data_IF_703232128511
#
_entry.id   IF_703232128511
#
_cell.length_a   1.000
_cell.length_b   1.000
_cell.length_c   1.000
_cell.angle_alpha   90.00
_cell.angle_beta   90.00
_cell.angle_gamma   90.00
#
_symmetry.space_group_name_H-M   'P 1'
#
loop_
_entity.id
_entity.type
_entity.pdbx_description
1 polymer ?
#
# COMPACT_ATOMS: atom_id res chain seq x y z
N UNK A 1 -40.35 -22.31 42.59
CA UNK A 1 -39.36 -21.49 41.75
C UNK A 1 -38.28 -22.27 41.08
N UNK A 2 -38.01 -22.98 40.79
CA UNK A 2 -36.73 -23.31 40.35
C UNK A 2 -35.24 -22.50 39.80
N UNK A 3 -34.38 -22.90 41.14
CA UNK A 3 -33.57 -22.56 40.50
C UNK A 3 -32.35 -22.83 40.23
N UNK A 4 -32.45 -22.97 38.69
CA UNK A 4 -31.07 -23.08 37.58
C UNK A 4 -29.91 -22.40 37.91
N UNK A 5 -29.43 -23.17 38.71
CA UNK A 5 -27.66 -22.67 38.51
C UNK A 5 -27.20 -22.69 37.46
N UNK A 6 -27.10 -21.83 36.75
CA UNK A 6 -26.02 -21.85 35.40
C UNK A 6 -24.93 -21.68 35.81
N UNK A 7 -23.63 -22.68 35.82
CA UNK A 7 -22.25 -22.97 36.23
C UNK A 7 -21.97 -22.25 34.62
N UNK A 8 -21.64 -21.03 34.67
CA UNK A 8 -20.85 -20.62 33.55
C UNK A 8 -19.05 -20.44 34.05
N UNK A 9 -18.59 -21.26 33.74
CA UNK A 9 -16.61 -21.23 33.50
C UNK A 9 -16.56 -20.39 32.65
N UNK A 10 -16.45 -18.97 33.13
CA UNK A 10 -14.95 -17.91 32.91
C UNK A 10 -14.31 -18.13 33.18
N UNK A 11 -13.36 -18.54 31.52
CA UNK A 11 -11.76 -18.27 31.68
C UNK A 11 -10.84 -17.03 31.89
N UNK A 12 -10.91 -16.98 33.05
CA UNK A 12 -9.86 -15.55 33.30
C UNK A 12 -8.61 -16.01 32.59
N UNK A 13 -7.92 -15.66 31.74
CA UNK A 13 -6.84 -15.49 30.74
C UNK A 13 -6.14 -15.03 32.06
N UNK A 14 -4.79 -15.94 32.31
CA UNK A 14 -3.71 -15.30 33.12
C UNK A 14 -3.49 -14.29 31.84
N UNK A 15 -2.76 -13.18 33.10
CA UNK A 15 -2.12 -12.30 32.43
C UNK A 15 -1.02 -12.21 31.93
N UNK A 16 0.01 -13.65 31.78
CA UNK A 16 0.86 -14.72 31.00
C UNK A 16 0.23 -14.85 29.59
N UNK A 17 -0.64 -15.06 29.93
CA UNK A 17 -1.46 -15.62 28.38
C UNK A 17 -1.81 -14.36 27.54
N UNK A 18 -1.90 -13.49 27.78
CA UNK A 18 -2.28 -12.17 27.25
C UNK A 18 -1.11 -11.83 26.56
N UNK A 19 -0.38 -11.30 27.65
CA UNK A 19 0.92 -10.98 27.13
C UNK A 19 1.81 -11.70 26.00
N UNK A 20 1.62 -13.19 26.08
CA UNK A 20 2.23 -14.20 25.42
C UNK A 20 1.91 -13.83 23.83
N UNK A 21 0.01 -14.01 23.90
CA UNK A 21 -0.92 -13.48 22.51
C UNK A 21 -0.39 -12.34 21.99
N UNK A 22 -0.39 -10.87 23.20
CA UNK A 22 0.44 -9.58 22.70
C UNK A 22 1.97 -9.63 21.76
N UNK A 23 3.04 -10.82 22.44
CA UNK A 23 4.15 -10.42 21.97
C UNK A 23 3.85 -11.54 20.40
N UNK A 24 2.93 -12.33 19.82
CA UNK A 24 2.71 -12.73 18.70
C UNK A 24 2.28 -11.71 17.69
N UNK A 25 1.84 -10.57 18.19
CA UNK A 25 1.24 -10.01 17.51
C UNK A 25 2.12 -8.87 17.22
N UNK A 26 2.66 -8.58 17.75
CA UNK A 26 3.81 -7.45 17.43
C UNK A 26 4.46 -7.20 16.85
N UNK A 27 4.77 -6.26 15.53
CA UNK A 27 5.71 -6.38 14.67
C UNK A 27 7.12 -6.77 15.32
N UNK A 28 8.16 -6.14 14.24
CA UNK A 28 9.26 -6.16 14.43
C UNK A 28 10.27 -5.14 15.16
N UNK A 29 9.36 -4.06 14.78
CA UNK A 29 9.42 -2.81 15.75
C UNK A 29 9.69 -3.19 16.95
N UNK A 30 7.98 -2.92 17.02
CA UNK A 30 7.03 -2.75 18.27
C UNK A 30 7.78 -4.05 19.51
N UNK A 31 8.20 -5.40 18.87
CA UNK A 31 8.83 -6.15 19.58
C UNK A 31 10.12 -5.99 20.31
N UNK A 32 11.26 -5.06 19.51
CA UNK A 32 12.48 -4.46 20.17
C UNK A 32 12.31 -3.21 20.80
N UNK A 33 11.12 -2.38 20.55
CA UNK A 33 11.08 -1.78 22.06
C UNK A 33 10.49 -1.98 23.03
N UNK A 34 9.86 -2.69 23.17
CA UNK A 34 9.11 -4.34 24.20
C UNK A 34 10.19 -4.09 24.50
N UNK A 35 11.08 -5.34 24.39
CA UNK A 35 11.93 -5.95 25.05
C UNK A 35 13.35 -4.66 25.41
N UNK A 36 13.47 -3.84 24.67
CA UNK A 36 14.47 -2.55 25.04
C UNK A 36 13.85 -1.71 26.46
N UNK A 37 12.52 -1.10 26.29
CA UNK A 37 12.03 -1.29 27.85
C UNK A 37 11.89 -2.81 28.92
N UNK A 38 11.85 -3.36 28.16
CA UNK A 38 12.11 -4.84 29.38
C UNK A 38 13.50 -5.09 30.30
N UNK A 39 14.81 -4.43 29.25
CA UNK A 39 16.12 -4.44 29.58
C UNK A 39 16.10 -3.63 30.24
N UNK A 40 15.59 -2.31 30.47
CA UNK A 40 15.71 -1.22 31.42
C UNK A 40 14.91 -1.44 32.37
N UNK A 41 13.54 -1.97 32.90
CA UNK A 41 13.00 -2.64 33.76
C UNK A 41 13.90 -3.72 34.65
N UNK A 42 14.65 -4.37 34.10
CA UNK A 42 15.34 -6.00 34.35
C UNK A 42 16.69 -5.78 34.31
N UNK A 43 17.74 -5.21 35.22
CA UNK A 43 18.90 -5.44 35.75
C UNK A 43 19.28 -6.57 35.36
N UNK A 44 18.90 -7.62 35.21
CA UNK A 44 19.53 -9.25 34.63
C UNK A 44 19.35 -9.33 33.30
N UNK A 45 18.61 -8.52 32.77
CA UNK A 45 18.53 -8.66 31.24
C UNK A 45 19.73 -7.88 30.35
N UNK A 46 20.94 -8.54 29.95
CA UNK A 46 21.28 -7.63 29.27
C UNK A 46 21.62 -7.22 27.25
N UNK A 47 21.23 -6.29 27.04
CA UNK A 47 20.78 -6.06 25.27
C UNK A 47 21.94 -6.00 25.20
N UNK A 48 22.48 -7.10 24.36
CA UNK A 48 23.33 -6.45 23.27
C UNK A 48 22.69 -6.29 21.81
N UNK A 49 23.16 -5.08 21.88
CA UNK A 49 22.85 -4.43 20.20
C UNK A 49 23.66 -5.46 19.45
N UNK A 50 23.40 -5.92 18.32
CA UNK A 50 24.20 -7.10 17.35
C UNK A 50 24.54 -5.82 16.26
N UNK A 51 25.78 -5.59 16.92
CA UNK A 51 26.88 -4.91 16.05
C UNK A 51 27.48 -5.54 15.02
N UNK A 52 27.04 -5.76 13.66
CA UNK A 52 27.09 -6.80 12.50
C UNK A 52 28.71 -7.59 12.68
N UNK A 53 29.24 -7.54 13.80
CA UNK A 53 30.73 -7.93 13.43
C UNK A 53 30.71 -9.26 13.76
N UNK A 54 30.11 -9.93 14.67
CA UNK A 54 30.65 -11.42 15.51
C UNK A 54 29.49 -12.63 14.67
N UNK A 55 29.87 -12.77 13.63
CA UNK A 55 29.67 -14.30 12.61
C UNK A 55 29.45 -14.27 11.26
N UNK A 56 31.18 -14.40 10.83
CA UNK A 56 31.73 -14.30 9.36
C UNK A 56 30.49 -15.25 8.45
N UNK A 57 30.58 -16.59 9.08
CA UNK A 57 29.88 -17.11 8.07
C UNK A 57 28.08 -17.02 7.52
N UNK A 58 27.06 -16.72 8.84
CA UNK A 58 25.95 -16.65 8.84
C UNK A 58 25.92 -15.06 7.45
N UNK A 59 27.31 -14.22 8.13
CA UNK A 59 27.31 -12.84 7.26
C UNK A 59 27.01 -13.44 5.75
N UNK A 60 28.15 -13.78 5.93
CA UNK A 60 28.37 -13.96 4.20
C UNK A 60 27.25 -14.64 3.25
N UNK A 61 26.52 -16.20 4.07
CA UNK A 61 25.61 -16.38 3.66
C UNK A 61 24.48 -15.85 3.25
N UNK A 62 24.29 -14.35 4.52
CA UNK A 62 23.30 -13.56 4.52
C UNK A 62 23.47 -12.59 3.33
N UNK A 63 24.85 -12.14 3.25
CA UNK A 63 25.43 -11.39 1.72
C UNK A 63 25.21 -12.27 0.68
N UNK A 64 25.83 -13.31 0.48
CA UNK A 64 24.89 -13.56 -0.96
C UNK A 64 23.30 -13.81 -1.13
N UNK A 65 22.80 -14.37 0.05
CA UNK A 65 21.21 -14.16 -0.51
C UNK A 65 20.72 -13.29 -0.86
N UNK A 66 21.11 -11.97 0.23
CA UNK A 66 21.00 -10.38 -0.24
C UNK A 66 21.14 -10.43 -1.18
N UNK A 67 22.25 -10.48 -1.94
CA UNK A 67 22.93 -10.37 -3.30
C UNK A 67 22.13 -11.03 -4.19
N UNK A 68 21.43 -12.22 -4.18
CA UNK A 68 20.86 -13.01 -5.10
C UNK A 68 19.21 -12.69 -4.77
N UNK A 69 18.96 -11.75 -4.19
CA UNK A 69 17.32 -11.13 -3.96
C UNK A 69 17.31 -9.71 -4.74
N UNK A 70 18.81 -8.94 -4.58
CA UNK A 70 19.09 -8.01 -5.45
C UNK A 70 19.38 -7.93 -6.97
N UNK A 71 19.89 -9.20 -7.07
CA UNK A 71 20.21 -9.93 -8.91
C UNK A 71 18.30 -10.29 -9.21
N UNK A 72 17.69 -10.83 -8.59
CA UNK A 72 16.31 -11.35 -8.99
C UNK A 72 15.54 -9.91 -8.88
N UNK A 73 16.05 -8.81 -7.97
CA UNK A 73 14.96 -7.49 -8.26
C UNK A 73 15.65 -6.67 -9.51
N UNK A 74 16.92 -6.79 -9.39
CA UNK A 74 17.35 -6.30 -11.21
C UNK A 74 17.13 -7.09 -12.01
N UNK A 75 16.67 -8.16 -12.24
CA UNK A 75 16.61 -9.03 -13.42
C UNK A 75 14.89 -8.80 -13.25
N UNK A 76 14.19 -8.42 -12.56
CA UNK A 76 12.32 -8.59 -12.25
C UNK A 76 12.64 -7.16 -12.65
N UNK A 77 13.36 -6.56 -12.48
CA UNK A 77 13.12 -4.95 -12.71
C UNK A 77 13.76 -4.77 -13.97
N UNK A 78 14.88 -5.20 -14.93
CA UNK A 78 14.64 -5.23 -16.20
C UNK A 78 13.80 -6.43 -16.90
N UNK A 79 13.05 -7.17 -16.60
CA UNK A 79 11.83 -7.81 -17.22
C UNK A 79 10.48 -6.41 -17.23
N UNK A 80 10.55 -5.73 -16.32
CA UNK A 80 9.12 -4.62 -15.96
C UNK A 80 9.73 -3.79 -17.03
N UNK A 81 11.36 -3.41 -17.22
CA UNK A 81 11.12 -2.38 -18.13
C UNK A 81 11.18 -3.03 -19.76
N UNK A 82 11.55 -4.17 -19.96
CA UNK A 82 11.25 -4.74 -21.32
C UNK A 82 9.78 -5.00 -21.68
N UNK A 83 9.00 -5.35 -20.71
CA UNK A 83 7.57 -5.31 -20.87
C UNK A 83 6.82 -4.14 -21.27
N UNK A 84 7.38 -3.37 -20.44
CA UNK A 84 6.80 -1.55 -20.70
C UNK A 84 7.54 -1.04 -20.80
N UNK A 85 7.73 -0.96 -22.41
CA UNK A 85 8.93 -0.06 -23.10
C UNK A 85 8.50 0.99 -23.15
N UNK A 86 7.28 1.36 -23.22
CA UNK A 86 6.32 2.55 -23.45
C UNK A 86 5.94 3.32 -22.37
N UNK A 87 6.46 3.02 -21.25
CA UNK A 87 6.20 3.83 -19.86
C UNK A 87 7.87 4.22 -20.00
N UNK A 88 7.93 5.48 -20.47
CA UNK A 88 9.05 6.40 -20.30
C UNK A 88 9.84 6.78 -18.97
N UNK A 89 11.07 6.07 -18.30
CA UNK A 89 12.10 6.71 -17.54
C UNK A 89 11.55 6.93 -16.34
N UNK A 90 10.23 6.63 -15.76
CA UNK A 90 9.63 6.99 -14.75
C UNK A 90 10.18 6.23 -13.39
N UNK A 91 11.03 5.38 -13.05
CA UNK A 91 11.68 4.53 -12.49
C UNK A 91 12.82 4.45 -11.61
N UNK A 92 13.74 5.48 -12.32
CA UNK A 92 14.92 5.99 -11.91
C UNK A 92 14.77 6.41 -10.28
N UNK A 93 14.45 5.48 -8.98
CA UNK A 93 14.62 6.44 -7.97
C UNK A 93 15.90 6.64 -7.56
N UNK A 94 16.32 7.93 -8.51
CA UNK A 94 17.08 8.92 -7.67
C UNK A 94 17.01 9.22 -6.34
N UNK A 95 17.61 9.35 -5.34
CA UNK A 95 16.89 10.07 -3.94
C UNK A 95 16.37 11.56 -5.09
N UNK A 96 15.34 11.89 -4.22
CA UNK A 96 14.52 12.85 -4.75
C UNK A 96 15.36 14.09 -4.22
N UNK A 97 16.43 14.40 -5.19
CA UNK A 97 16.75 15.92 -5.40
C UNK A 97 16.15 16.88 -6.13
N UNK A 98 14.83 16.12 -6.29
CA UNK A 98 13.87 17.47 -6.75
C UNK A 98 13.50 18.56 -5.92
N UNK A 99 13.52 19.97 -6.51
CA UNK A 99 12.65 21.05 -5.35
C UNK A 99 11.74 20.70 -5.47
N UNK A 100 11.34 20.96 -3.93
CA UNK A 100 9.64 20.76 -3.25
C UNK A 100 9.18 22.29 -3.70
N UNK A 101 7.47 21.70 -4.13
CA UNK A 101 7.23 22.97 -4.53
C UNK A 101 6.63 23.91 -4.01
N UNK A 102 7.24 23.92 -2.48
CA UNK A 102 6.89 25.13 -1.31
C UNK A 102 8.12 25.75 -2.11
N UNK A 103 9.27 25.46 -2.05
CA UNK A 103 10.88 25.93 -2.32
C UNK A 103 10.45 26.72 -3.96
N UNK A 104 10.09 25.82 -4.63
CA UNK A 104 10.02 26.34 -6.06
C UNK A 104 8.96 27.45 -6.06
N UNK A 105 8.18 27.80 -5.33
CA UNK A 105 6.82 28.55 -5.56
C UNK A 105 7.52 29.89 -4.46
N UNK A 106 8.39 29.54 -3.33
CA UNK A 106 8.70 30.56 -2.54
C UNK A 106 10.00 31.06 -3.19
N UNK A 107 10.64 30.70 -4.30
CA UNK A 107 11.90 31.09 -5.49
C UNK A 107 11.11 32.22 -6.05
N UNK A 108 9.56 31.61 -6.54
CA UNK A 108 9.23 32.49 -7.36
C UNK A 108 8.51 34.22 -6.74
N UNK A 109 7.97 33.87 -5.53
CA UNK A 109 7.48 34.85 -4.75
C UNK A 109 8.50 36.13 -4.51
N UNK A 110 9.80 35.66 -4.32
CA UNK A 110 10.61 36.43 -3.46
C UNK A 110 11.46 36.97 -4.92
N UNK A 111 11.10 36.92 -6.40
CA UNK A 111 11.31 37.45 -7.38
C UNK A 111 10.13 38.49 -7.58
N UNK A 112 8.88 38.63 -7.01
CA UNK A 112 7.78 39.39 -7.05
C UNK A 112 7.99 40.99 -6.64
N UNK A 113 7.80 41.83 -7.56
CA UNK A 113 7.75 43.34 -6.72
C UNK A 113 6.24 43.24 -6.07
N UNK A 114 5.99 43.18 -4.56
CA UNK A 114 4.78 42.92 -3.86
C UNK A 114 4.89 43.93 -2.57
N UNK A 115 3.58 44.13 -1.65
CA UNK A 115 3.99 44.66 -0.58
C UNK A 115 4.49 43.50 0.92
N UNK A 116 4.72 44.05 1.87
CA UNK A 116 4.96 43.07 2.26
C UNK A 116 4.15 42.34 3.33
N UNK A 117 2.88 42.94 3.24
CA UNK A 117 1.42 42.39 3.46
C UNK A 117 0.94 41.05 2.28
N UNK A 118 1.59 41.70 1.40
CA UNK A 118 1.69 40.52 -0.08
C UNK A 118 2.21 39.35 -0.01
N UNK A 119 3.66 40.07 0.56
CA UNK A 119 4.30 38.90 0.67
C UNK A 119 4.31 37.41 1.63
N UNK A 120 3.95 38.08 2.86
CA UNK A 120 3.62 37.08 4.04
C UNK A 120 2.58 36.30 3.80
N UNK A 121 1.35 36.97 3.14
CA UNK A 121 0.38 36.41 2.35
C UNK A 121 0.49 35.06 1.79
N UNK A 122 1.06 35.14 0.66
CA UNK A 122 1.41 34.59 -0.23
C UNK A 122 2.37 33.59 0.27
N UNK A 123 3.55 33.66 0.51
CA UNK A 123 4.41 32.68 1.70
C UNK A 123 3.08 32.03 2.66
N UNK A 124 2.03 32.23 2.99
CA UNK A 124 1.13 31.31 4.13
C UNK A 124 0.46 30.57 2.96
N UNK A 125 -0.30 30.68 2.10
CA UNK A 125 -0.96 29.90 1.56
C UNK A 125 0.21 28.91 0.07
N UNK A 126 1.33 29.02 0.18
CA UNK A 126 1.97 28.13 -0.84
C UNK A 126 2.50 27.63 0.38
N UNK A 127 2.69 27.37 1.50
CA UNK A 127 2.31 26.33 2.51
C UNK A 127 1.48 25.75 2.89
N UNK A 128 -0.12 26.28 2.88
CA UNK A 128 -1.12 25.67 2.54
C UNK A 128 -1.82 24.94 1.70
N UNK A 129 -0.77 24.88 0.68
CA UNK A 129 -0.96 24.08 -1.09
C UNK A 129 -1.24 22.32 -0.33
N UNK A 130 -2.31 22.22 -0.96
CA UNK A 130 -2.51 20.50 -1.41
C UNK A 130 -1.29 19.74 -1.77
N UNK A 131 -0.83 18.70 -1.59
CA UNK A 131 0.23 17.76 -2.76
C UNK A 131 -0.38 17.97 -4.03
N UNK A 132 -1.68 17.82 -4.52
CA UNK A 132 -1.96 17.94 -5.33
C UNK A 132 -2.29 19.65 -6.28
N UNK A 133 -1.91 20.44 -5.69
CA UNK A 133 -1.85 21.63 -6.44
C UNK A 133 -2.77 22.74 -5.64
N UNK A 134 -4.10 21.83 -5.19
CA UNK A 134 -5.59 22.72 -4.94
C UNK A 134 -5.32 23.64 -3.52
N UNK A 135 -5.84 24.57 -3.52
CA UNK A 135 -6.23 25.13 -2.32
C UNK A 135 -7.59 25.03 -1.81
N UNK A 136 -7.73 25.31 -0.19
CA UNK A 136 -9.13 25.46 0.05
C UNK A 136 -9.42 26.74 0.60
N UNK A 137 -10.75 26.66 0.48
CA UNK A 137 -11.62 27.79 0.94
C UNK A 137 -11.34 28.38 1.90
N UNK A 138 -11.32 27.25 3.23
CA UNK A 138 -10.95 27.56 4.37
C UNK A 138 -9.51 28.27 4.66
N UNK A 139 -8.63 27.96 4.11
CA UNK A 139 -7.34 28.37 4.59
C UNK A 139 -7.01 29.70 3.67
N UNK A 140 -7.87 30.12 2.84
CA UNK A 140 -8.03 31.12 2.32
C UNK A 140 -9.02 32.81 3.06
N UNK A 141 -9.59 31.87 3.85
CA UNK A 141 -10.53 32.53 5.45
C UNK A 141 -9.67 32.56 6.23
N UNK A 142 -9.03 31.89 6.34
CA UNK A 142 -7.84 32.17 7.98
C UNK A 142 -6.53 33.31 7.86
N UNK A 143 -6.17 32.88 5.87
CA UNK A 143 -5.33 33.95 5.82
C UNK A 143 -6.11 35.10 5.68
N UNK A 144 -6.93 35.92 5.48
CA UNK A 144 -7.66 36.83 5.46
C UNK A 144 -7.88 36.91 6.76
N UNK A 145 -8.46 36.58 7.79
CA UNK A 145 -8.69 36.56 8.86
C UNK A 145 -7.44 36.92 9.78
N UNK A 146 -5.94 36.13 9.78
CA UNK A 146 -4.78 36.38 10.05
C UNK A 146 -4.06 37.46 10.20
N UNK A 147 -4.18 38.13 8.76
CA UNK A 147 -3.71 39.03 8.16
C UNK A 147 -4.61 40.25 8.09
N UNK A 148 -5.56 40.34 8.69
CA UNK A 148 -6.93 41.61 8.59
C UNK A 148 -7.01 42.13 7.33
N UNK A 149 -7.02 41.48 6.50
CA UNK A 149 -6.81 41.65 4.51
C UNK A 149 -8.68 41.70 4.32
N UNK A 150 -8.53 42.92 3.43
CA UNK A 150 -10.03 43.41 2.98
C UNK A 150 -10.10 41.97 2.06
N UNK A 151 -11.55 41.90 1.66
CA UNK A 151 -12.12 40.70 0.34
C UNK A 151 -11.37 41.18 -0.97
N UNK A 152 -11.35 42.40 -1.14
CA UNK A 152 -10.24 43.26 -2.52
C UNK A 152 -8.75 43.29 -2.28
N UNK A 153 -8.02 43.26 -1.22
CA UNK A 153 -6.60 42.46 -1.10
C UNK A 153 -6.47 40.94 -1.29
N UNK A 154 -7.50 40.41 -0.46
CA UNK A 154 -6.92 38.51 -0.44
C UNK A 154 -7.34 38.16 -1.74
N UNK A 155 -8.08 39.11 -3.18
CA UNK A 155 -8.52 38.45 -4.23
C UNK A 155 -6.92 38.92 -5.13
N UNK A 156 -6.36 40.04 -4.66
CA UNK A 156 -5.21 40.57 -5.22
C UNK A 156 -4.05 39.25 -5.11
N UNK A 157 -3.98 38.97 -4.21
CA UNK A 157 -3.33 38.20 -3.25
C UNK A 157 -3.43 37.02 -4.14
N UNK A 158 -4.44 36.56 -4.46
CA UNK A 158 -5.10 34.86 -5.03
C UNK A 158 -5.02 34.92 -6.78
N UNK A 159 -4.57 36.44 -7.22
CA UNK A 159 -5.02 36.57 -8.38
C UNK A 159 -3.20 36.30 -8.81
N UNK A 160 -2.12 37.01 -7.71
CA UNK A 160 -1.22 37.20 -7.83
C UNK A 160 -0.41 35.51 -7.67
N UNK A 161 -1.22 34.72 -6.91
CA UNK A 161 -0.79 33.24 -6.69
C UNK A 161 -0.97 32.38 -7.67
N UNK A 162 -1.96 33.00 -8.48
CA UNK A 162 -2.42 32.13 -9.61
C UNK A 162 -2.02 32.31 -11.16
N UNK A 163 -0.71 33.66 -10.85
CA UNK A 163 -0.08 33.99 -12.22
C UNK A 163 1.58 33.15 -11.79
N UNK A 164 1.53 32.24 -10.37
CA UNK A 164 2.99 32.18 -10.46
C UNK A 164 2.67 30.15 -11.13
N UNK A 165 3.66 29.64 -11.28
CA UNK A 165 4.35 28.56 -12.15
C UNK A 165 4.36 27.69 -11.04
N UNK A 166 3.35 26.41 -11.19
CA UNK A 166 3.03 25.66 -12.81
C UNK A 166 1.41 26.72 -12.78
N UNK A 167 1.13 26.62 -13.90
CA UNK A 167 -0.32 26.97 -14.37
C UNK A 167 -1.17 26.05 -13.63
N UNK A 168 -2.18 26.89 -12.81
CA UNK A 168 -3.62 25.92 -12.40
C UNK A 168 -3.17 25.74 -10.62
N UNK A 169 -1.89 26.73 -10.43
CA UNK A 169 -1.74 26.23 -9.05
C UNK A 169 -2.69 27.30 -8.32
N UNK A 170 -3.36 26.58 -6.47
CA UNK A 170 -3.84 27.41 -6.05
C UNK A 170 -5.13 27.51 -6.47
N UNK A 171 -5.95 26.30 -7.35
CA UNK A 171 -7.05 26.12 -7.50
C UNK A 171 -7.68 25.64 -6.57
N UNK A 172 -9.12 26.03 -6.32
CA UNK A 172 -10.31 25.59 -5.58
C UNK A 172 -10.96 24.11 -5.91
N UNK A 173 -10.78 24.02 -7.18
CA UNK A 173 -11.17 22.40 -8.07
C UNK A 173 -10.73 22.29 -9.01
N UNK A 174 -10.98 21.06 -9.79
CA UNK A 174 -10.40 21.14 -11.40
C UNK A 174 -11.06 21.62 -12.13
N UNK A 175 -12.22 22.06 -11.81
CA UNK A 175 -13.06 23.62 -13.06
C UNK A 175 -11.65 24.87 -13.11
N UNK A 176 -11.31 25.30 -11.91
CA UNK A 176 -10.84 26.12 -11.67
C UNK A 176 -9.21 26.14 -12.37
N UNK A 177 -8.76 25.16 -11.89
CA UNK A 177 -7.43 24.56 -12.53
C UNK A 177 -7.36 24.43 -13.79
N UNK A 178 -8.38 23.86 -14.58
CA UNK A 178 -7.85 23.99 -16.19
C UNK A 178 -8.63 25.09 -16.81
N UNK A 179 -9.49 26.20 -16.50
CA UNK A 179 -9.13 27.46 -16.41
C UNK A 179 -8.24 28.25 -17.13
N UNK A 180 -7.97 28.67 -15.38
CA UNK A 180 -6.39 29.19 -15.47
C UNK A 180 -5.41 28.58 -16.40
N UNK A 181 -5.06 27.20 -16.57
CA UNK A 181 -4.21 26.84 -17.54
C UNK A 181 -4.54 26.86 -18.89
N UNK A 182 -6.21 26.79 -19.09
CA UNK A 182 -6.79 27.60 -20.05
C UNK A 182 -6.42 29.05 -20.66
N UNK A 183 -6.81 29.50 -19.60
CA UNK A 183 -6.11 31.21 -19.43
C UNK A 183 -4.70 31.35 -20.11
N UNK A 184 -3.56 30.80 -19.74
CA UNK A 184 -2.23 30.99 -20.11
C UNK A 184 -2.19 30.37 -21.23
N UNK A 185 -2.50 29.86 -21.68
CA UNK A 185 -2.21 29.34 -23.51
C UNK A 185 -2.83 30.86 -24.25
N UNK A 186 -2.18 30.55 -25.29
CA UNK A 186 -2.17 31.83 -26.52
C UNK A 186 -3.44 31.68 -27.15
N UNK A 187 -3.86 30.36 -27.57
CA UNK A 187 -5.15 30.30 -28.12
C UNK A 187 -6.23 29.50 -27.12
N UNK A 188 -6.81 31.01 -26.85
CA UNK A 188 -8.30 30.32 -26.13
C UNK A 188 -9.07 30.00 -27.20
N UNK A 189 -9.85 28.57 -26.67
CA UNK A 189 -11.19 28.24 -27.15
C UNK A 189 -12.08 27.73 -26.70
N UNK A 190 -12.94 29.03 -27.09
CA UNK A 190 -14.41 29.20 -26.70
C UNK A 190 -14.81 28.04 -25.86
N UNK A 191 -15.25 26.93 -27.38
CA UNK A 191 -15.18 25.59 -26.96
C UNK A 191 -14.71 24.69 -25.89
N UNK A 192 -13.76 24.83 -25.61
CA UNK A 192 -13.15 24.19 -24.48
C UNK A 192 -13.42 24.51 -23.56
N UNK A 193 -13.57 25.80 -22.90
CA UNK A 193 -13.94 27.07 -21.89
C UNK A 193 -15.04 26.45 -21.41
N UNK A 194 -16.37 26.44 -22.14
CA UNK A 194 -17.53 26.42 -22.06
C UNK A 194 -18.05 24.84 -21.84
N UNK A 195 -16.97 23.49 -22.61
CA UNK A 195 -16.75 22.25 -21.63
C UNK A 195 -16.19 22.37 -20.25
N UNK A 196 -15.33 22.55 -20.08
CA UNK A 196 -14.74 22.35 -19.15
C UNK A 196 -15.72 23.41 -17.94
N UNK A 197 -16.73 24.54 -17.61
CA UNK A 197 -17.33 25.18 -17.03
C UNK A 197 -18.45 23.94 -16.88
N UNK A 198 -19.10 23.27 -17.76
CA UNK A 198 -20.35 22.84 -17.34
C UNK A 198 -20.86 21.43 -17.55
N UNK A 199 -19.80 20.61 -18.94
CA UNK A 199 -19.72 19.92 -19.39
C UNK A 199 -18.61 18.88 -18.80
N UNK A 200 -17.71 18.81 -17.95
CA UNK A 200 -16.42 18.13 -17.46
C UNK A 200 -16.96 16.44 -17.14
N UNK A 201 -18.11 16.44 -16.23
CA UNK A 201 -18.38 15.15 -16.13
C UNK A 201 -18.96 14.48 -17.52
N UNK A 202 -19.36 14.82 -18.01
CA UNK A 202 -19.76 14.38 -19.26
C UNK A 202 -18.71 13.88 -20.23
N UNK A 203 -17.73 15.02 -20.24
CA UNK A 203 -16.66 14.47 -20.52
C UNK A 203 -15.79 13.17 -20.47
N UNK A 204 -15.79 13.42 -19.23
CA UNK A 204 -14.89 11.92 -18.70
C UNK A 204 -15.90 10.87 -18.47
N UNK A 205 -17.09 10.93 -18.67
CA UNK A 205 -17.90 9.70 -19.00
C UNK A 205 -17.92 9.41 -20.65
N UNK A 206 -17.37 10.07 -21.30
CA UNK A 206 -17.22 10.41 -23.18
C UNK A 206 -18.49 10.28 -23.55
N UNK A 207 -19.18 10.81 -23.21
CA UNK A 207 -20.47 11.17 -23.48
C UNK A 207 -20.56 12.41 -24.56
N UNK A 208 -19.51 12.53 -25.81
CA UNK A 208 -19.44 13.57 -26.72
C UNK A 208 -20.62 13.60 -27.80
N UNK A 209 -20.94 12.96 -27.88
CA UNK A 209 -23.19 13.12 -28.52
C UNK A 209 -23.69 14.22 -27.67
N UNK A 210 -23.53 13.76 -26.56
CA UNK A 210 -24.11 15.06 -25.45
C UNK A 210 -23.79 16.26 -25.63
N UNK A 211 -22.50 16.34 -25.77
CA UNK A 211 -21.76 17.57 -25.45
C UNK A 211 -22.29 18.18 -26.88
N UNK A 212 -22.02 17.47 -28.21
CA UNK A 212 -22.25 18.25 -29.11
C UNK A 212 -23.54 18.54 -30.04
N UNK A 213 -24.34 17.73 -29.33
CA UNK A 213 -25.91 18.05 -29.58
C UNK A 213 -26.05 19.47 -28.65
N UNK A 214 -25.39 19.70 -27.58
CA UNK A 214 -25.89 20.44 -26.43
C UNK A 214 -25.61 21.96 -26.72
N UNK A 215 -24.14 22.17 -27.46
CA UNK A 215 -23.14 23.21 -28.10
C UNK A 215 -23.49 23.35 -29.27
N UNK A 216 -24.36 22.08 -29.82
CA UNK A 216 -24.57 22.50 -31.62
C UNK A 216 -23.08 22.70 -32.14
N UNK A 217 -22.09 21.87 -31.97
CA UNK A 217 -21.39 21.58 -32.97
C UNK A 217 -21.24 20.40 -33.32
N UNK A 218 -20.43 20.74 -34.24
CA UNK A 218 -19.59 18.90 -34.45
C UNK A 218 -19.03 18.49 -33.93
N UNK A 219 -19.21 16.68 -33.64
CA UNK A 219 -18.51 15.80 -32.95
C UNK A 219 -17.17 15.96 -33.09
N UNK A 220 -16.38 16.41 -34.53
CA UNK A 220 -14.82 16.39 -34.68
C UNK A 220 -14.20 17.56 -33.37
N UNK A 221 -15.47 18.40 -33.57
CA UNK A 221 -14.99 19.74 -33.18
C UNK A 221 -14.64 19.66 -31.22
N UNK A 222 -15.41 18.64 -30.86
CA UNK A 222 -15.67 18.27 -29.55
C UNK A 222 -14.44 17.11 -29.52
N UNK A 223 -14.44 16.25 -30.50
CA UNK A 223 -12.93 15.47 -30.11
C UNK A 223 -11.49 16.30 -30.02
N UNK A 224 -11.80 17.37 -31.04
CA UNK A 224 -10.20 18.13 -30.45
C UNK A 224 -10.11 18.98 -29.67
N UNK A 225 -11.74 19.25 -29.18
CA UNK A 225 -11.19 19.75 -28.24
C UNK A 225 -10.87 19.36 -27.00
N UNK A 226 -11.58 17.70 -26.72
CA UNK A 226 -11.39 16.82 -25.81
C UNK A 226 -9.48 16.47 -25.74
N UNK A 227 -9.05 16.68 -27.09
CA UNK A 227 -7.85 16.59 -27.07
C UNK A 227 -6.49 17.38 -26.27
N UNK A 228 -7.19 18.70 -26.64
CA UNK A 228 -6.63 19.89 -25.84
C UNK A 228 -7.19 20.06 -24.46
N UNK A 229 -8.35 19.49 -23.47
CA UNK A 229 -8.16 19.09 -22.23
C UNK A 229 -7.39 18.30 -21.75
N UNK A 230 -7.40 17.12 -22.35
CA UNK A 230 -5.91 16.10 -21.85
C UNK A 230 -5.05 16.40 -22.24
N UNK A 231 -4.69 17.58 -22.60
CA UNK A 231 -3.24 18.04 -22.89
C UNK A 231 -2.82 19.07 -21.11
N UNK A 232 -4.07 19.17 -20.67
CA UNK A 232 -3.78 20.27 -19.37
C UNK A 232 -3.45 19.34 -18.54
N UNK A 233 -2.51 19.97 -17.15
CA UNK A 233 -2.44 18.80 -16.35
C UNK A 233 -3.62 19.43 -14.87
N UNK A 234 -4.14 17.60 -14.86
CA UNK A 234 -5.02 18.06 -13.43
C UNK A 234 -4.53 18.28 -12.50
N UNK A 235 -3.39 18.32 -12.39
CA UNK A 235 -2.73 18.02 -10.83
C UNK A 235 -1.28 18.80 -10.89
N UNK A 236 -0.97 19.94 -11.08
CA UNK A 236 -0.23 20.97 -11.74
C UNK A 236 0.81 20.77 -10.60
N UNK A 237 1.22 20.13 -9.38
CA UNK A 237 2.07 19.69 -8.10
C UNK A 237 2.96 18.68 -8.82
N UNK A 238 2.40 17.66 -9.59
CA UNK A 238 2.80 15.88 -10.18
C UNK A 238 4.04 15.88 -10.52
N UNK A 239 4.92 17.09 -10.59
CA UNK A 239 5.68 17.50 -11.66
C UNK A 239 7.00 17.64 -10.25
N UNK A 240 6.75 17.96 -8.97
CA UNK A 240 7.19 18.56 -8.07
C UNK A 240 7.89 16.91 -6.71
N UNK A 241 8.84 16.77 -6.55
CA UNK A 241 8.91 16.10 -5.09
C UNK A 241 8.18 15.97 -3.91
N UNK A 242 7.72 15.06 -3.75
CA UNK A 242 6.54 15.33 -2.49
C UNK A 242 7.42 15.21 -1.51
N UNK A 243 7.17 16.30 -0.59
CA UNK A 243 7.68 16.38 0.84
C UNK A 243 7.89 15.38 1.75
N UNK A 244 6.79 13.86 0.87
CA UNK A 244 7.08 12.93 1.91
C UNK A 244 7.73 12.01 1.55
N UNK A 245 8.99 11.29 2.29
CA UNK A 245 10.02 10.79 1.86
C UNK A 245 9.34 8.95 2.33
N UNK A 246 9.18 8.51 0.28
CA UNK A 246 8.88 7.73 0.01
C UNK A 246 8.84 6.20 1.26
N UNK A 247 8.25 6.29 2.46
CA UNK A 247 8.07 5.21 3.25
C UNK A 247 8.67 3.90 2.65
N UNK A 248 9.45 2.96 3.45
CA UNK A 248 9.68 1.59 3.05
C UNK A 248 9.45 1.13 3.78
N UNK A 249 8.35 -0.17 3.39
CA UNK A 249 7.98 -1.16 4.48
C UNK A 249 9.48 -2.23 4.65
N UNK A 250 9.83 -2.46 5.80
CA UNK A 250 10.72 -3.57 5.79
C UNK A 250 10.24 -4.38 6.40
N UNK A 251 10.07 -5.69 5.51
CA UNK A 251 9.56 -7.12 5.57
C UNK A 251 9.79 -8.33 6.59
N UNK A 252 9.01 -8.31 7.78
CA UNK A 252 9.58 -9.49 8.58
C UNK A 252 10.28 -10.95 7.85
N UNK A 253 9.48 -11.30 7.38
CA UNK A 253 9.60 -12.18 6.38
C UNK A 253 10.14 -12.36 5.19
N UNK A 254 11.74 -13.06 4.27
CA UNK A 254 11.76 -12.80 3.25
C UNK A 254 11.77 -14.93 2.86
N UNK A 255 11.81 -14.62 1.13
CA UNK A 255 11.02 -15.90 0.54
C UNK A 255 12.24 -15.64 -0.85
N UNK A 256 12.85 -16.47 -1.17
CA UNK A 256 13.54 -16.76 -2.01
C UNK A 256 14.09 -18.15 -2.35
N UNK A 257 14.49 -18.51 -3.84
CA UNK A 257 15.36 -19.74 -4.48
C UNK A 257 16.75 -20.14 -4.22
N UNK A 258 16.74 -21.20 -3.54
CA UNK A 258 17.91 -21.65 -3.12
C UNK A 258 17.78 -23.23 -3.26
N UNK A 259 19.09 -23.78 -3.96
CA UNK A 259 19.11 -25.16 -4.46
C UNK A 259 18.11 -26.02 -4.56
N UNK A 260 17.44 -25.35 -5.84
CA UNK A 260 15.58 -25.86 -6.37
C UNK A 260 14.82 -26.04 -5.59
N UNK A 261 14.74 -25.32 -4.46
CA UNK A 261 13.79 -25.33 -3.42
C UNK A 261 12.86 -23.51 -2.89
N UNK A 262 12.16 -23.25 -2.68
CA UNK A 262 11.54 -22.38 -1.65
C UNK A 262 12.29 -22.37 -0.29
N UNK A 263 12.77 -21.26 0.16
CA UNK A 263 13.73 -21.36 1.18
C UNK A 263 12.86 -20.01 1.94
N UNK A 264 12.21 -20.23 3.37
CA UNK A 264 11.65 -18.79 3.58
C UNK A 264 12.80 -18.43 4.86
N UNK A 265 12.89 -17.50 4.96
CA UNK A 265 13.68 -17.04 6.72
C UNK A 265 12.77 -15.68 7.03
N UNK A 266 12.69 -15.43 8.37
CA UNK A 266 12.21 -14.64 9.44
C UNK A 266 13.39 -13.64 9.52
N UNK A 267 13.70 -12.55 9.05
CA UNK A 267 14.34 -11.49 9.31
C UNK A 267 14.88 -11.62 11.17
N UNK A 268 15.82 -11.04 11.32
CA UNK A 268 16.23 -10.88 12.98
C UNK A 268 16.78 -10.03 13.17
N UNK A 269 16.63 -9.27 12.24
CA UNK A 269 17.56 -7.85 12.14
C UNK A 269 16.75 -7.05 13.31
N UNK A 270 17.49 -6.23 14.22
CA UNK A 270 17.00 -5.41 15.25
C UNK A 270 16.24 -6.10 16.32
N UNK A 271 16.13 -7.27 16.20
CA UNK A 271 16.14 -8.07 17.54
C UNK A 271 17.63 -8.66 18.23
N UNK A 272 18.16 -7.59 19.52
CA UNK A 272 19.64 -7.53 19.80
C UNK A 272 19.41 -9.28 20.48
N UNK A 273 20.58 -9.73 21.01
CA UNK A 273 20.82 -10.76 21.42
C UNK A 273 20.70 -10.32 22.95
N UNK A 274 19.53 -10.97 23.70
CA UNK A 274 19.35 -10.97 24.92
C UNK A 274 19.70 -12.41 25.71
N UNK A 275 20.87 -11.64 26.52
CA UNK A 275 21.55 -12.49 27.51
C UNK A 275 20.88 -12.34 28.76
N UNK A 276 20.98 -13.40 29.45
CA UNK A 276 20.61 -13.24 31.42
C UNK A 276 22.16 -13.15 31.19
N UNK A 277 22.65 -12.06 32.45
CA UNK A 277 24.23 -12.09 32.63
C UNK A 277 24.13 -12.88 33.82
N UNK A 278 25.69 -13.42 33.50
CA UNK A 278 25.76 -14.55 34.54
C UNK A 278 25.92 -14.29 35.84
N UNK A 279 26.59 -12.54 36.20
CA UNK A 279 26.80 -12.19 37.04
C UNK A 279 25.67 -12.29 37.97
N UNK A 280 24.49 -12.15 38.04
CA UNK A 280 23.22 -12.63 38.66
C UNK A 280 23.00 -13.69 38.95
N UNK A 281 23.35 -14.88 37.88
CA UNK A 281 23.41 -16.23 38.17
C UNK A 281 23.89 -16.81 39.40
N UNK A 282 25.36 -16.24 39.66
CA UNK A 282 26.37 -16.35 40.38
C UNK A 282 25.47 -16.03 41.77
N UNK A 283 25.09 -14.89 41.69
CA UNK A 283 24.40 -14.31 42.99
C UNK A 283 23.20 -14.85 43.31
N UNK A 284 23.05 -15.53 42.95
CA UNK A 284 21.48 -16.20 42.89
C UNK A 284 22.03 -17.55 43.73
N UNK A 285 23.21 -18.22 43.38
CA UNK A 285 23.60 -19.42 43.58
C UNK A 285 23.97 -19.09 45.44
N UNK A 286 24.55 -17.40 45.50
CA UNK A 286 25.21 -17.52 46.67
C UNK A 286 24.11 -16.75 47.83
N UNK A 287 23.05 -16.44 47.32
CA UNK A 287 22.08 -15.47 48.53
C UNK A 287 20.83 -15.88 48.32
N UNK A 288 20.42 -17.09 47.81
CA UNK A 288 19.29 -17.82 47.54
C UNK A 288 18.18 -17.68 48.94
N UNK A 289 18.54 -17.46 50.08
CA UNK A 289 17.79 -17.18 51.23
C UNK A 289 17.08 -16.16 51.74
N UNK A 290 17.75 -14.93 50.77
CA UNK A 290 17.54 -13.73 51.05
C UNK A 290 16.12 -13.33 50.09
N UNK A 291 15.86 -11.59 50.75
CA UNK A 291 15.09 -11.05 50.34
C UNK A 291 15.28 -10.47 48.36
N UNK A 292 16.60 -10.45 48.47
CA UNK A 292 17.25 -10.18 47.65
C UNK A 292 17.26 -10.98 46.00
N UNK A 293 17.29 -12.65 47.00
CA UNK A 293 18.18 -13.77 46.13
C UNK A 293 16.58 -13.95 45.41
N UNK A 294 15.32 -14.13 46.55
CA UNK A 294 14.12 -14.12 45.67
C UNK A 294 13.46 -12.88 44.50
N UNK A 295 14.13 -11.69 44.54
CA UNK A 295 13.48 -10.68 43.91
C UNK A 295 14.60 -11.01 42.85
N UNK A 296 15.84 -11.63 42.62
CA UNK A 296 16.16 -11.71 40.83
C UNK A 296 16.06 -13.00 40.89
N UNK A 297 15.36 -14.00 41.42
CA UNK A 297 14.82 -15.60 41.08
C UNK A 297 13.90 -15.20 40.11
N UNK A 298 13.20 -14.19 40.71
CA UNK A 298 11.32 -13.83 39.75
C UNK A 298 11.78 -12.94 38.75
N UNK A 299 12.70 -12.38 38.67
CA UNK A 299 13.48 -11.05 37.66
C UNK A 299 14.42 -12.43 36.47
N UNK A 300 14.86 -13.37 36.72
CA UNK A 300 15.33 -14.62 35.76
C UNK A 300 14.28 -15.51 35.39
N UNK A 301 13.19 -15.37 36.08
CA UNK A 301 12.14 -16.33 35.68
C UNK A 301 11.22 -15.44 34.79
N UNK A 302 10.87 -14.46 34.87
CA UNK A 302 10.74 -13.54 34.11
C UNK A 302 11.20 -13.37 33.01
N UNK A 303 12.66 -12.96 32.77
CA UNK A 303 13.12 -13.07 31.43
C UNK A 303 13.26 -14.16 30.43
N UNK A 304 13.39 -15.37 31.80
CA UNK A 304 13.49 -16.86 30.24
C UNK A 304 12.30 -16.97 30.41
N UNK A 305 11.11 -16.65 30.85
CA UNK A 305 9.39 -16.57 30.40
C UNK A 305 9.50 -15.95 29.05
N UNK A 306 10.04 -14.76 28.91
CA UNK A 306 9.44 -13.74 27.91
C UNK A 306 10.70 -14.37 26.21
N UNK A 307 11.64 -14.69 26.37
CA UNK A 307 12.69 -15.37 25.81
C UNK A 307 11.96 -16.70 25.18
N UNK A 308 11.40 -17.17 25.89
CA UNK A 308 10.60 -18.60 25.50
C UNK A 308 8.78 -18.16 24.33
N UNK A 309 8.62 -16.73 24.92
CA UNK A 309 7.86 -15.99 23.98
C UNK A 309 8.14 -15.75 22.62
N UNK A 310 9.25 -15.40 22.83
CA UNK A 310 10.22 -14.69 21.79
C UNK A 310 10.22 -15.94 20.50
N UNK A 311 11.24 -16.83 21.52
CA UNK A 311 11.50 -18.32 20.41
C UNK A 311 9.97 -18.48 19.70
N UNK A 312 9.23 -18.90 20.51
CA UNK A 312 7.72 -19.43 20.16
C UNK A 312 6.83 -18.55 18.95
N UNK A 313 7.16 -17.21 19.47
CA UNK A 313 6.98 -16.54 18.03
C UNK A 313 7.67 -16.82 16.90
N UNK A 314 8.93 -16.49 16.58
CA UNK A 314 9.82 -16.49 15.95
C UNK A 314 9.81 -17.72 14.58
N UNK A 315 9.50 -19.05 15.65
CA UNK A 315 8.60 -20.52 15.42
C UNK A 315 7.69 -20.50 14.65
N UNK A 316 6.58 -19.93 15.12
CA UNK A 316 5.49 -19.88 14.91
C UNK A 316 5.13 -19.45 13.62
N UNK A 317 5.77 -18.34 13.85
CA UNK A 317 5.95 -16.90 12.05
C UNK A 317 6.24 -17.92 11.01
N UNK A 318 7.82 -18.80 11.18
CA UNK A 318 8.37 -19.56 10.19
C UNK A 318 7.57 -20.44 9.55
N UNK A 319 6.96 -21.04 10.27
CA UNK A 319 5.94 -22.14 10.19
C UNK A 319 5.03 -21.94 9.30
N UNK A 320 4.59 -20.91 9.95
CA UNK A 320 3.13 -20.63 8.97
C UNK A 320 3.40 -19.72 8.14
N UNK A 321 4.35 -19.22 7.54
CA UNK A 321 4.75 -18.65 6.15
C UNK A 321 5.20 -19.51 5.29
N UNK A 322 6.17 -20.79 5.68
CA UNK A 322 6.10 -22.01 4.78
C UNK A 322 5.26 -22.68 4.96
N UNK A 323 4.20 -22.98 5.48
CA UNK A 323 2.43 -23.62 5.67
C UNK A 323 2.27 -22.67 4.03
N UNK A 324 2.53 -20.78 4.08
CA UNK A 324 1.63 -20.03 3.26
C UNK A 324 2.32 -19.96 2.05
N UNK A 325 3.92 -20.83 1.68
CA UNK A 325 4.68 -20.68 0.84
C UNK A 325 4.09 -22.16 -0.01
N UNK A 326 4.40 -23.14 0.46
CA UNK A 326 4.05 -24.22 0.29
C UNK A 326 2.79 -24.55 -0.35
N UNK A 327 1.67 -23.80 0.31
CA UNK A 327 0.18 -23.81 -0.54
C UNK A 327 0.17 -23.38 -1.74
N UNK A 328 0.69 -21.84 -1.91
CA UNK A 328 0.96 -20.44 -2.63
C UNK A 328 2.24 -20.89 -3.64
N UNK A 329 2.90 -22.27 -4.13
CA UNK A 329 3.80 -22.27 -4.56
C UNK A 329 4.20 -21.76 -6.19
N UNK A 330 2.89 -21.87 -6.72
CA UNK A 330 2.45 -21.23 -7.98
C UNK A 330 2.56 -19.75 -8.66
N UNK A 331 2.21 -19.29 -7.09
CA UNK A 331 2.57 -17.50 -7.34
C UNK A 331 4.34 -16.75 -7.04
N UNK A 332 4.80 -18.09 -6.13
CA UNK A 332 5.96 -17.63 -5.99
C UNK A 332 7.10 -18.42 -7.37
N UNK A 333 6.18 -19.12 -8.14
CA UNK A 333 7.38 -19.90 -8.74
C UNK A 333 6.97 -19.64 -10.63
N UNK A 334 6.08 -19.14 -10.43
CA UNK A 334 5.48 -18.21 -12.02
C UNK A 334 5.78 -16.87 -11.92
N UNK A 335 5.95 -16.08 -12.73
CA UNK A 335 5.92 -14.70 -12.76
C UNK A 335 4.27 -14.28 -13.27
N UNK A 336 3.11 -15.29 -13.71
CA UNK A 336 1.70 -15.09 -14.17
C UNK A 336 1.16 -15.89 -13.18
N UNK A 337 1.63 -16.07 -11.79
CA UNK A 337 1.05 -17.46 -10.80
C UNK A 337 -0.29 -16.82 -9.80
N UNK A 338 -1.18 -17.13 -10.62
CA UNK A 338 -2.58 -17.04 -9.67
C UNK A 338 -1.62 -17.64 -8.34
N UNK A 339 -3.10 -16.92 -7.32
CA UNK A 339 -3.12 -17.60 -6.38
C UNK A 339 -4.28 -18.75 -5.94
N UNK A 340 -4.11 -19.33 -5.15
CA UNK A 340 -4.88 -20.59 -4.98
C UNK A 340 -5.51 -20.01 -3.69
N UNK A 341 -6.86 -20.48 -3.98
CA UNK A 341 -7.98 -20.13 -2.77
C UNK A 341 -7.11 -21.30 -1.40
N UNK A 342 -7.46 -20.09 -0.20
CA UNK A 342 -6.51 -20.53 0.90
C UNK A 342 -7.08 -19.98 2.00
N UNK A 343 -7.96 -20.73 2.94
CA UNK A 343 -8.21 -20.28 4.23
C UNK A 343 -7.60 -20.05 5.58
N UNK A 344 -7.61 -19.40 6.68
CA UNK A 344 -7.23 -19.41 7.67
C UNK A 344 -7.51 -21.53 7.92
N UNK A 345 -8.54 -21.25 8.36
CA UNK A 345 -8.65 -22.81 9.18
C UNK A 345 -7.77 -23.91 8.15
N UNK A 346 -7.28 -24.10 7.01
CA UNK A 346 -6.74 -24.97 6.57
C UNK A 346 -4.96 -24.73 6.99
N UNK A 347 -4.55 -23.66 6.86
CA UNK A 347 -3.45 -23.34 7.58
C UNK A 347 -3.12 -23.57 8.93
N UNK A 348 -4.21 -23.54 9.87
CA UNK A 348 -4.70 -23.69 11.39
C UNK A 348 -4.40 -25.44 11.22
N UNK A 349 -5.31 -25.90 10.85
CA UNK A 349 -5.57 -27.57 10.82
C UNK A 349 -3.58 -27.56 10.74
N UNK A 350 -3.52 -27.56 9.13
CA UNK A 350 -1.84 -28.23 8.83
C UNK A 350 -0.72 -27.85 10.27
N UNK A 351 -1.04 -27.12 10.86
CA UNK A 351 -0.15 -26.64 11.88
C UNK A 351 -0.46 -27.13 13.45
N UNK A 352 -2.11 -27.87 13.48
CA UNK A 352 -2.39 -28.20 15.00
C UNK A 352 -2.26 -26.95 15.53
N UNK A 353 -2.81 -25.81 15.04
CA UNK A 353 -2.89 -24.60 15.77
C UNK A 353 -4.24 -24.20 15.72
N UNK A 354 -4.40 -23.45 16.46
CA UNK A 354 -6.08 -22.78 16.50
C UNK A 354 -6.04 -21.51 15.18
N UNK A 355 -7.22 -21.32 14.47
CA UNK A 355 -7.33 -20.18 13.72
C UNK A 355 -6.70 -18.63 14.34
N UNK A 356 -7.07 -18.80 15.44
CA UNK A 356 -7.16 -17.34 16.10
C UNK A 356 -5.28 -17.31 16.57
N UNK A 357 -4.49 -18.32 16.51
CA UNK A 357 -3.24 -18.13 16.66
C UNK A 357 -2.73 -17.66 15.25
N UNK A 358 -3.15 -18.55 14.14
CA UNK A 358 -2.38 -18.09 12.30
C UNK A 358 -2.70 -16.68 12.58
N UNK A 359 -3.94 -16.20 12.43
CA UNK A 359 -4.44 -14.91 12.79
C UNK A 359 -3.56 -13.82 13.11
N UNK A 360 -3.29 -14.17 14.63
CA UNK A 360 -2.57 -13.23 15.51
C UNK A 360 -0.61 -13.12 14.44
N UNK A 361 -0.24 -14.53 14.27
CA UNK A 361 0.90 -14.60 13.81
C UNK A 361 0.94 -13.77 12.59
N UNK A 362 0.40 -13.88 11.45
CA UNK A 362 0.38 -13.10 10.44
C UNK A 362 0.15 -11.61 10.51
N UNK A 363 -0.24 -10.98 11.58
CA UNK A 363 -1.29 -9.72 11.61
C UNK A 363 -0.21 -8.35 11.39
N UNK A 364 0.01 -7.62 10.80
CA UNK A 364 1.03 -6.59 10.87
C UNK A 364 2.56 -7.67 10.22
N UNK A 365 2.43 -8.55 9.43
CA UNK A 365 3.84 -8.83 8.84
C UNK A 365 3.55 -9.03 7.21
N UNK A 366 4.75 -8.91 6.94
CA UNK A 366 5.18 -8.66 5.46
C UNK A 366 5.69 -9.43 4.98
N UNK A 367 5.89 -10.16 4.26
CA UNK A 367 6.96 -10.81 2.78
C UNK A 367 6.99 -10.39 2.23
N UNK A 368 8.50 -9.81 2.08
CA UNK A 368 9.17 -10.21 0.24
C UNK A 368 9.59 -11.04 -0.12
N UNK A 369 8.96 -11.33 -1.33
CA UNK A 369 9.69 -11.94 -2.58
C UNK A 369 10.07 -11.41 -3.79
N UNK A 370 10.34 -12.36 -4.62
CA UNK A 370 11.07 -11.77 -6.21
C UNK A 370 10.14 -10.97 -7.13
N UNK A 371 9.08 -10.95 -6.33
CA UNK A 371 7.71 -10.07 -7.18
C UNK A 371 7.51 -8.61 -6.19
N UNK A 372 8.06 -8.52 -5.10
CA UNK A 372 7.65 -7.64 -4.11
C UNK A 372 7.23 -7.75 -3.09
N UNK A 373 6.84 -6.80 -2.36
CA UNK A 373 6.50 -6.74 -0.93
C UNK A 373 5.20 -6.78 -0.45
N UNK A 374 4.87 -8.19 0.21
CA UNK A 374 2.87 -8.24 0.32
C UNK A 374 2.63 -8.74 1.94
N UNK A 375 1.54 -7.99 2.21
CA UNK A 375 1.65 -8.49 3.34
C UNK A 375 0.47 -9.89 3.83
N UNK A 376 1.27 -10.45 4.91
CA UNK A 376 0.77 -12.13 4.65
C UNK A 376 -0.72 -12.23 4.64
N UNK A 377 -1.58 -11.22 5.46
CA UNK A 377 -3.05 -11.75 4.98
C UNK A 377 -3.55 -11.67 3.26
N UNK A 378 -2.80 -11.40 2.73
CA UNK A 378 -3.12 -11.07 0.99
C UNK A 378 -3.03 -12.38 0.63
N UNK A 379 -2.47 -13.59 0.70
CA UNK A 379 -2.51 -14.67 0.39
C UNK A 379 -3.87 -15.43 0.68
N UNK A 380 -4.91 -15.13 2.19
CA UNK A 380 -6.03 -15.73 2.39
C UNK A 380 -6.93 -15.20 1.54
N UNK A 381 -7.13 -15.80 0.13
CA UNK A 381 -8.32 -15.47 -0.62
C UNK A 381 -9.49 -16.34 -0.90
N UNK A 382 -10.69 -15.76 -0.77
CA UNK A 382 -11.80 -16.40 -0.96
C UNK A 382 -12.08 -17.44 -2.27
N UNK A 383 -12.22 -18.47 -2.03
CA UNK A 383 -12.49 -19.13 -3.70
C UNK A 383 -13.93 -18.85 -3.86
N UNK A 384 -13.79 -18.39 -5.24
CA UNK A 384 -15.21 -18.90 -5.73
C UNK A 384 -15.46 -20.70 -6.00
N UNK A 385 -16.22 -20.92 -5.79
CA UNK A 385 -16.42 -23.10 -6.50
C UNK A 385 -16.84 -22.72 -7.74
N UNK A 386 -16.24 -23.32 -8.61
CA UNK A 386 -16.63 -23.77 -10.14
C UNK A 386 -17.19 -25.23 -9.93
N UNK A 387 -18.03 -25.01 -10.62
CA UNK A 387 -18.81 -26.48 -10.88
C UNK A 387 -18.55 -26.82 -12.33
N UNK A 388 -17.66 -27.65 -12.88
CA UNK A 388 -17.23 -28.29 -14.08
C UNK A 388 -18.33 -29.33 -14.11
N UNK A 389 -18.94 -29.47 -15.66
CA UNK A 389 -20.42 -30.01 -15.62
C UNK A 389 -19.74 -30.78 -17.03
N UNK A 390 -18.79 -31.63 -16.29
CA UNK A 390 -18.57 -32.87 -16.97
C UNK A 390 -18.47 -34.07 -16.04
N UNK A 391 -19.74 -35.41 -16.19
CA UNK A 391 -19.25 -36.19 -15.37
C UNK A 391 -18.64 -37.20 -15.58
N UNK A 392 -17.61 -37.64 -15.38
CA UNK A 392 -16.83 -38.57 -14.63
C UNK A 392 -15.38 -38.06 -14.15
N UNK A 393 -16.23 -39.21 -12.66
CA UNK A 393 -14.90 -39.52 -11.55
C UNK A 393 -13.76 -38.47 -11.03
N UNK A 394 -14.18 -38.21 -9.83
CA UNK A 394 -12.68 -37.54 -9.29
C UNK A 394 -11.53 -36.86 -9.26
N UNK A 395 -12.34 -35.47 -8.63
CA UNK A 395 -10.54 -34.70 -7.78
C UNK A 395 -10.31 -33.68 -8.92
N UNK A 396 -10.79 -32.32 -8.97
CA UNK A 396 -10.52 -31.25 -8.07
C UNK A 396 -11.63 -30.49 -8.48
N UNK A 397 -12.55 -30.12 -7.32
CA UNK A 397 -13.40 -28.44 -7.58
C UNK A 397 -12.49 -27.45 -7.83
N UNK A 398 -11.94 -26.56 -9.23
CA UNK A 398 -11.10 -25.86 -9.27
C UNK A 398 -11.73 -24.64 -8.13
N UNK A 399 -11.23 -24.77 -7.05
CA UNK A 399 -11.85 -23.14 -6.99
C UNK A 399 -10.76 -22.26 -7.39
N UNK A 400 -11.41 -21.14 -8.25
CA UNK A 400 -11.15 -19.78 -8.66
C UNK A 400 -10.59 -18.55 -7.86
N UNK A 401 -9.70 -18.14 -7.65
CA UNK A 401 -9.83 -17.17 -6.39
C UNK A 401 -10.51 -15.78 -7.39
N UNK A 402 -11.01 -14.61 -6.38
CA UNK A 402 -11.49 -13.61 -7.07
C UNK A 402 -10.03 -12.75 -7.82
N UNK A 403 -9.46 -12.91 -7.44
CA UNK A 403 -7.84 -11.74 -7.88
C UNK A 403 -8.15 -12.94 -9.48
N UNK A 404 -8.09 -13.83 -9.71
CA UNK A 404 -7.49 -14.72 -11.02
C UNK A 404 -8.80 -14.25 -11.76
N UNK A 405 -10.10 -14.24 -11.49
CA UNK A 405 -10.70 -13.54 -11.84
C UNK A 405 -10.82 -11.74 -12.74
N UNK A 406 -10.21 -11.13 -11.68
CA UNK A 406 -10.05 -9.92 -11.91
C UNK A 406 -9.12 -9.70 -12.90
N UNK A 407 -7.72 -10.48 -13.05
CA UNK A 407 -6.41 -10.94 -13.90
C UNK A 407 -7.62 -11.12 -15.46
N UNK A 408 -7.85 -11.91 -15.32
CA UNK A 408 -8.52 -12.28 -16.42
C UNK A 408 -10.02 -11.55 -17.04
N UNK A 409 -10.50 -10.93 -16.58
CA UNK A 409 -11.31 -10.13 -16.88
C UNK A 409 -10.44 -8.56 -17.41
N UNK A 410 -9.05 -8.10 -16.82
CA UNK A 410 -8.17 -7.42 -17.40
C UNK A 410 -7.28 -7.77 -18.67
N UNK A 411 -7.26 -8.68 -19.17
CA UNK A 411 -6.75 -9.44 -19.97
C UNK A 411 -7.73 -9.39 -21.14
N UNK A 412 -9.19 -9.77 -20.73
CA UNK A 412 -10.06 -9.68 -22.06
C UNK A 412 -10.63 -8.58 -22.42
N UNK A 413 -10.49 -7.76 -21.44
CA UNK A 413 -10.45 -6.10 -21.85
C UNK A 413 -9.32 -5.00 -22.80
N UNK A 414 -7.73 -5.71 -22.16
CA UNK A 414 -6.86 -5.48 -23.05
C UNK A 414 -6.68 -6.17 -24.53
N UNK A 415 -7.30 -7.29 -24.84
CA UNK A 415 -7.70 -7.90 -26.33
C UNK A 415 -8.61 -7.84 -26.75
N UNK A 416 -9.56 -6.59 -26.69
CA UNK A 416 -10.67 -6.28 -26.76
C UNK A 416 -10.32 -5.25 -28.18
N UNK A 417 -11.33 -5.15 -29.03
CA UNK A 417 -11.58 -4.29 -30.38
C UNK A 417 -11.59 -2.78 -29.33
N UNK A 418 -11.03 -1.79 -29.11
CA UNK A 418 -11.29 -0.68 -28.75
C UNK A 418 -12.37 0.48 -29.60
N UNK A 419 -12.66 0.05 -30.33
CA UNK A 419 -14.13 0.62 -31.15
C UNK A 419 -14.80 0.16 -31.23
N UNK A 420 -15.40 -1.08 -30.86
CA UNK A 420 -16.24 -2.02 -30.18
C UNK A 420 -15.99 -2.54 -29.27
N UNK A 421 -15.99 -2.00 -27.79
CA UNK A 421 -15.80 -2.63 -26.56
C UNK A 421 -16.63 -3.89 -26.18
N UNK A 422 -16.80 -4.88 -25.45
CA UNK A 422 -17.26 -5.56 -24.99
C UNK A 422 -18.46 -5.00 -23.57
N UNK A 423 -19.66 -5.70 -24.03
CA UNK A 423 -20.42 -5.37 -22.64
C UNK A 423 -20.41 -6.11 -21.86
N UNK A 424 -20.71 -5.79 -20.42
CA UNK A 424 -20.15 -6.93 -19.20
C UNK A 424 -20.82 -7.88 -19.35
N UNK A 425 -22.04 -7.95 -20.49
CA UNK A 425 -22.57 -9.16 -20.85
C UNK A 425 -21.97 -10.08 -21.28
N UNK A 426 -20.81 -9.97 -22.61
CA UNK A 426 -20.38 -10.49 -23.37
C UNK A 426 -18.82 -10.94 -22.83
N UNK A 427 -18.45 -10.12 -21.81
CA UNK A 427 -17.21 -10.23 -20.96
C UNK A 427 -18.01 -12.02 -19.75
N UNK A 428 -19.34 -11.93 -19.46
CA UNK A 428 -19.71 -12.80 -18.80
C UNK A 428 -20.35 -14.36 -19.59
N UNK A 429 -20.10 -13.77 -20.52
CA UNK A 429 -20.67 -15.15 -21.93
C UNK A 429 -19.09 -16.06 -21.80
N UNK A 430 -18.13 -15.19 -22.20
CA UNK A 430 -16.47 -15.29 -22.49
C UNK A 430 -15.96 -16.26 -21.28
N UNK A 431 -16.06 -15.18 -19.64
CA UNK A 431 -15.96 -16.06 -18.49
C UNK A 431 -16.43 -17.39 -18.40
N UNK A 432 -18.09 -17.67 -18.86
CA UNK A 432 -18.41 -18.90 -18.88
C UNK A 432 -18.06 -19.74 -19.92
N UNK A 433 -17.70 -19.43 -21.07
CA UNK A 433 -17.12 -20.33 -21.78
C UNK A 433 -15.44 -20.73 -21.49
N UNK A 434 -15.13 -20.01 -20.48
CA UNK A 434 -13.87 -20.59 -19.70
C UNK A 434 -14.12 -21.28 -18.37
N UNK A 435 -14.99 -21.99 -17.68
CA UNK A 435 -15.93 -22.12 -16.80
C UNK A 435 -15.81 -22.37 -15.74
N UNK A 436 -15.98 -20.28 -16.10
CA UNK A 436 -15.95 -19.21 -14.59
C UNK A 436 -17.39 -18.93 -14.62
N UNK A 437 -18.25 -19.31 -13.90
CA UNK A 437 -19.66 -19.02 -13.81
C UNK A 437 -19.66 -17.87 -13.04
N UNK A 438 -20.04 -16.67 -13.47
CA UNK A 438 -19.71 -15.54 -12.64
C UNK A 438 -21.20 -14.43 -13.27
N UNK A 439 -22.21 -13.96 -12.29
CA UNK A 439 -23.22 -12.97 -12.65
C UNK A 439 -22.85 -11.44 -13.14
N UNK A 440 -23.31 -11.35 -14.45
CA UNK A 440 -22.87 -9.61 -14.65
C UNK A 440 -23.05 -8.77 -13.58
N UNK A 441 -23.34 -8.75 -12.54
CA UNK A 441 -23.32 -7.81 -11.45
C UNK A 441 -22.26 -7.60 -10.66
N UNK A 442 -21.64 -8.94 -10.70
CA UNK A 442 -20.08 -9.53 -10.24
C UNK A 442 -19.13 -9.03 -10.79
N UNK A 443 -19.26 -9.07 -12.42
CA UNK A 443 -18.43 -8.43 -13.04
C UNK A 443 -18.59 -6.99 -13.02
N UNK A 444 -19.02 -6.22 -13.07
CA UNK A 444 -19.21 -4.83 -12.95
C UNK A 444 -18.41 -4.30 -12.14
N UNK A 445 -18.85 -5.28 -10.60
CA UNK A 445 -17.88 -5.14 -9.68
C UNK A 445 -16.58 -5.09 -9.15
N UNK A 446 -16.02 -6.04 -9.81
CA UNK A 446 -15.07 -6.41 -10.11
C UNK A 446 -14.40 -5.40 -10.82
N UNK A 447 -14.63 -5.07 -12.55
CA UNK A 447 -14.30 -3.86 -13.15
C UNK A 447 -14.43 -2.34 -12.52
N UNK A 448 -15.16 -2.04 -11.41
CA UNK A 448 -15.42 -0.68 -10.96
C UNK A 448 -13.87 -0.92 -10.04
N UNK A 449 -14.26 -1.98 -9.34
CA UNK A 449 -13.04 -1.93 -8.04
C UNK A 449 -11.68 -2.39 -8.57
N UNK A 450 -11.49 -2.24 -10.36
CA UNK A 450 -10.26 -2.13 -10.69
C UNK A 450 -10.08 -0.69 -11.79
N UNK A 451 -11.20 0.32 -11.00
CA UNK A 451 -10.98 1.29 -11.95
C UNK A 451 -11.19 1.32 -13.33
N UNK A 452 -11.51 0.17 -14.13
CA UNK A 452 -11.54 0.09 -15.75
C UNK A 452 -13.22 0.74 -15.83
N UNK A 453 -13.37 1.57 -16.54
CA UNK A 453 -14.59 1.95 -17.20
C UNK A 453 -15.44 1.07 -18.31
N UNK A 454 -16.66 1.30 -18.10
CA UNK A 454 -17.91 0.30 -18.52
C UNK A 454 -17.67 0.58 -20.19
N UNK A 455 -18.29 -0.27 -20.99
CA UNK A 455 -18.39 -0.43 -22.58
C UNK A 455 -18.27 1.27 -22.90
N UNK A 456 -19.33 2.12 -23.10
CA UNK A 456 -19.17 3.31 -23.22
C UNK A 456 -18.41 4.01 -22.87
N UNK A 457 -17.34 4.20 -21.60
CA UNK A 457 -16.24 4.82 -21.33
C UNK A 457 -14.78 3.96 -22.17
N UNK A 458 -14.69 3.28 -22.78
CA UNK A 458 -13.67 2.56 -22.88
C UNK A 458 -13.93 2.69 -24.80
N UNK A 459 -15.22 2.77 -25.20
CA UNK A 459 -15.36 3.40 -26.64
C UNK A 459 -14.51 4.09 -27.70
N UNK A 460 -13.18 4.24 -27.74
CA UNK A 460 -12.93 5.44 -28.73
C UNK A 460 -13.56 5.87 -30.34
N UNK A 461 -13.65 6.87 -30.20
CA UNK A 461 -13.94 7.77 -31.14
C UNK A 461 -13.24 8.03 -32.34
N UNK A 462 -12.78 7.18 -33.15
CA UNK A 462 -11.86 7.52 -34.16
C UNK A 462 -12.04 8.55 -34.99
#
# INVERSE_FOLDING_TARGET
MDLSLHLSQKQILSQKMQLSARILQMTSLDLSEYLQQLATENPVLEWEEVTELSSNKELEDMRKRLQWLKDADEKSRRQYQQEHKDVGDEWNFALSEGESLTDYLLAQINLLVITQTQYVALRYLAQCISPSGYLQDSMVNEMANKFSLTEDDTQEVLKLLHSLDPAGIGARNLRECLLLQLDKKKNKSFLCEEIIKHYLEQLGKNQLQIIARKLKVTVDEVIDAKKIIQSLNPKPSSGFASDHYTEYVIADIAVYWQDGKLQVTVRKDGMGKFKINPYYEDILSNLSETEAGEYIATKIRQAQWVMQCVEKRNTTVLRTAEAIVAWQRTFFTQPDGALKPMRLLDIAQQLQLHESTVSRAIKGKYLQCSRGVFPLHYFFTTGIATQMPTKTQAETQTQISSQTVKEKISRIIETEDKNAPYSDRKITELLNEMGIEISRRTVAKYREAMGIAGASGRKIFL
#
